data_IF_335512685445
#
_entry.id   IF_335512685445
#
_cell.length_a   1.000
_cell.length_b   1.000
_cell.length_c   1.000
_cell.angle_alpha   90.00
_cell.angle_beta   90.00
_cell.angle_gamma   90.00
#
_symmetry.space_group_name_H-M   'P 1'
#
loop_
_entity.id
_entity.type
_entity.pdbx_description
1 polymer ?
#
# COMPACT_ATOMS: atom_id res chain seq x y z
N UNK A 1 -7.78 -2.16 10.64
CA UNK A 1 -7.24 -3.32 9.75
C UNK A 1 -5.67 -2.02 8.97
N UNK A 2 -4.94 -2.85 8.67
CA UNK A 2 -3.69 -2.40 7.89
C UNK A 2 -3.71 -2.89 6.61
N UNK A 3 -3.89 -1.41 5.46
CA UNK A 3 -4.01 -1.73 4.37
C UNK A 3 -2.63 -0.88 3.67
N UNK A 4 -2.03 -1.86 2.48
CA UNK A 4 -1.05 -1.50 2.08
C UNK A 4 -1.65 -0.82 1.06
N UNK A 5 -1.01 0.37 0.58
CA UNK A 5 -1.30 0.96 -0.93
C UNK A 5 0.54 1.15 -1.87
N UNK A 6 0.03 -0.03 -2.76
CA UNK A 6 1.62 0.37 -3.72
C UNK A 6 1.04 1.11 -4.87
N UNK A 7 2.25 1.96 -5.08
CA UNK A 7 2.35 2.64 -6.62
C UNK A 7 3.59 2.86 -6.80
N UNK A 8 3.38 3.55 -8.28
CA UNK A 8 4.29 3.21 -9.55
C UNK A 8 4.50 4.95 -9.75
N UNK A 9 5.80 5.08 -10.61
CA UNK A 9 5.54 6.22 -11.96
C UNK A 9 4.88 7.85 -10.85
N UNK A 10 4.32 8.34 -10.51
CA UNK A 10 4.10 9.58 -10.08
C UNK A 10 3.13 9.78 -9.25
N UNK A 11 2.77 8.73 -8.37
CA UNK A 11 1.58 8.36 -7.65
C UNK A 11 0.08 8.88 -7.77
N UNK A 12 -0.16 9.13 -8.99
CA UNK A 12 -1.37 9.38 -8.85
C UNK A 12 -2.94 8.48 -8.85
N UNK A 13 -2.26 7.49 -9.04
CA UNK A 13 -3.23 6.31 -8.43
C UNK A 13 -3.51 5.83 -7.01
N UNK A 14 -2.16 6.21 -6.69
CA UNK A 14 -1.78 5.78 -5.20
C UNK A 14 -2.87 6.36 -4.80
N UNK A 15 -2.40 7.88 -4.48
CA UNK A 15 -2.65 9.44 -4.04
C UNK A 15 -4.42 9.25 -4.02
N UNK A 16 -4.75 8.90 -5.13
CA UNK A 16 -6.47 8.77 -5.28
C UNK A 16 -6.94 7.59 -4.06
N UNK A 17 -6.46 6.32 -4.48
CA UNK A 17 -6.78 5.05 -3.18
C UNK A 17 -6.47 5.46 -1.86
N UNK A 18 -5.45 6.08 -1.47
CA UNK A 18 -5.26 6.44 -0.12
C UNK A 18 -6.15 7.24 -0.12
N UNK A 19 -6.65 8.21 -0.38
CA UNK A 19 -7.51 9.54 -0.20
C UNK A 19 -9.15 8.85 0.29
N UNK A 20 -9.21 7.88 -0.69
CA UNK A 20 -10.39 6.97 -0.88
C UNK A 20 -10.57 6.27 0.27
N UNK A 21 -9.49 5.59 0.43
CA UNK A 21 -9.65 4.78 1.90
C UNK A 21 -9.41 5.22 2.96
N UNK A 22 -9.13 6.26 3.18
CA UNK A 22 -9.26 7.14 4.23
C UNK A 22 -10.78 7.86 4.62
N UNK A 23 -11.04 8.30 3.14
CA UNK A 23 -12.56 8.50 2.92
C UNK A 23 -13.39 7.36 3.78
N UNK A 24 -13.38 6.48 3.39
CA UNK A 24 -14.35 5.04 3.52
C UNK A 24 -14.05 4.54 5.14
N UNK A 25 -12.42 4.31 5.52
CA UNK A 25 -12.56 3.34 6.39
C UNK A 25 -11.31 4.63 6.74
N UNK A 26 -12.01 5.16 8.05
CA UNK A 26 -11.00 6.42 8.48
C UNK A 26 -10.19 5.44 9.66
N UNK A 27 -10.55 4.46 10.16
CA UNK A 27 -9.80 3.37 11.13
C UNK A 27 -9.32 2.85 10.89
N UNK A 28 -8.83 2.93 9.70
CA UNK A 28 -7.55 1.96 8.66
C UNK A 28 -6.23 2.28 8.75
N UNK A 29 -5.57 1.63 9.07
CA UNK A 29 -3.79 2.58 8.93
C UNK A 29 -3.27 2.13 7.77
N UNK A 30 -3.17 3.10 7.45
CA UNK A 30 -2.78 3.02 5.66
C UNK A 30 -1.31 3.16 5.64
N UNK A 31 -0.15 2.29 5.32
CA UNK A 31 0.93 2.03 5.00
C UNK A 31 0.89 2.47 3.23
N UNK A 32 1.42 3.16 2.70
CA UNK A 32 1.90 3.79 1.02
C UNK A 32 3.13 3.19 0.75
N UNK A 33 3.33 2.50 -0.42
CA UNK A 33 4.86 1.97 -0.39
C UNK A 33 4.78 2.75 -2.08
N UNK A 34 5.65 3.63 -2.41
CA UNK A 34 6.22 3.70 -4.07
C UNK A 34 7.21 3.06 -4.63
N UNK A 35 7.56 3.08 -5.81
CA UNK A 35 8.78 2.87 -6.38
C UNK A 35 9.89 3.69 -6.51
N UNK A 36 9.24 5.39 -6.08
CA UNK A 36 10.04 6.45 -6.36
C UNK A 36 9.23 7.45 -5.00
N UNK A 37 10.59 8.18 -5.46
CA UNK A 37 10.24 9.09 -3.96
C UNK A 37 8.77 10.13 -4.09
N UNK A 38 8.99 10.50 -5.56
CA UNK A 38 7.66 11.24 -5.84
C UNK A 38 6.33 10.71 -5.95
N UNK A 39 6.09 9.20 -5.95
CA UNK A 39 4.87 8.08 -5.72
C UNK A 39 5.01 8.25 -4.07
N UNK A 40 5.92 8.15 -3.39
CA UNK A 40 5.86 8.04 -1.80
C UNK A 40 5.10 9.45 -1.33
N UNK A 41 5.67 10.33 -1.65
CA UNK A 41 5.53 11.62 -0.86
C UNK A 41 3.92 12.18 -1.88
N UNK A 42 3.64 11.72 -2.66
CA UNK A 42 2.17 12.02 -3.27
C UNK A 42 1.09 11.39 -2.29
N UNK A 43 1.23 9.98 -2.44
CA UNK A 43 0.76 8.90 -1.07
C UNK A 43 0.62 9.67 -0.18
N UNK A 44 1.75 9.73 0.52
CA UNK A 44 1.97 10.55 2.48
C UNK A 44 0.76 11.48 2.64
N UNK A 45 1.18 12.94 1.35
CA UNK A 45 -0.01 13.87 0.95
C UNK A 45 -1.54 13.58 1.15
N UNK A 46 -2.04 12.86 0.50
CA UNK A 46 -3.12 12.40 0.74
C UNK A 46 -3.74 11.68 1.96
N UNK A 47 -3.03 11.22 2.71
CA UNK A 47 -3.53 11.06 3.67
C UNK A 47 -2.82 9.38 4.60
N UNK A 48 -1.44 9.48 3.87
CA UNK A 48 -1.40 7.72 4.02
C UNK A 48 -0.64 8.11 5.67
N UNK A 49 -0.81 6.85 6.34
CA UNK A 49 -0.29 7.21 8.08
C UNK A 49 1.13 6.54 8.34
N UNK A 50 1.65 5.91 6.94
CA UNK A 50 3.09 5.91 7.13
C UNK A 50 3.46 5.69 5.53
N UNK A 51 4.70 5.97 5.37
CA UNK A 51 5.07 5.88 3.56
C UNK A 51 6.21 5.25 3.86
N UNK A 52 7.19 4.65 2.70
CA UNK A 52 7.95 4.49 2.71
C UNK A 52 8.46 3.80 1.24
N UNK A 53 9.58 4.30 0.41
CA UNK A 53 10.16 3.31 -1.28
C UNK A 53 10.68 2.85 -1.02
N UNK A 54 10.61 1.80 -2.09
CA UNK A 54 11.60 0.31 -2.25
C UNK A 54 11.15 -0.90 -2.22
N UNK A 55 11.74 -1.80 -2.67
CA UNK A 55 11.49 -2.80 -2.59
C UNK A 55 11.23 -3.58 -0.91
N UNK A 56 12.23 -3.62 -0.47
CA UNK A 56 12.72 -4.00 0.83
C UNK A 56 11.35 -3.08 1.86
N UNK A 57 10.98 -2.19 1.48
CA UNK A 57 9.31 -1.32 2.40
C UNK A 57 8.53 -1.76 2.11
N UNK A 58 8.16 -2.35 0.45
CA UNK A 58 7.11 -3.18 -0.04
C UNK A 58 7.18 -4.44 0.78
N UNK A 59 8.26 -5.61 0.94
CA UNK A 59 8.37 -6.41 1.86
C UNK A 59 7.66 -6.86 2.90
N UNK A 60 8.19 -5.58 3.47
CA UNK A 60 7.96 -5.51 5.13
C UNK A 60 6.55 -5.28 5.18
N UNK A 61 6.11 -3.92 4.27
CA UNK A 61 4.70 -3.79 4.11
C UNK A 61 3.72 -5.10 4.24
N UNK A 62 4.16 -5.75 3.11
CA UNK A 62 2.95 -7.39 2.65
C UNK A 62 2.77 -7.95 3.85
N UNK A 63 4.07 -8.35 4.36
CA UNK A 63 3.73 -9.04 5.87
C UNK A 63 2.95 -8.49 6.58
N UNK A 64 2.56 -7.46 6.59
CA UNK A 64 2.03 -6.93 8.05
C UNK A 64 0.53 -6.26 7.38
N UNK A 65 0.32 -5.98 6.07
CA UNK A 65 -0.72 -5.62 5.86
C UNK A 65 -1.99 -6.61 5.66
N UNK A 66 -3.27 -6.42 6.00
CA UNK A 66 -4.91 -7.32 6.04
C UNK A 66 -4.96 -7.30 4.26
N UNK A 67 -4.84 -5.79 3.74
CA UNK A 67 -5.36 -5.29 2.55
C UNK A 67 -4.22 -4.76 1.71
N UNK A 68 -3.74 -5.19 0.39
CA UNK A 68 -2.96 -4.69 -0.35
C UNK A 68 -3.66 -4.39 -1.76
N UNK A 69 -4.03 -2.93 -1.98
CA UNK A 69 -4.35 -2.09 -3.20
C UNK A 69 -3.07 -1.82 -3.80
N UNK A 70 -3.54 -1.81 -5.17
CA UNK A 70 -2.19 -1.39 -6.16
C UNK A 70 -3.17 -0.88 -7.28
N UNK A 71 -2.60 0.00 -8.15
CA UNK A 71 -3.28 -0.25 -9.88
C UNK A 71 -3.32 -1.55 -10.44
N UNK A 72 -3.42 -2.17 -10.58
CA UNK A 72 -3.57 -3.52 -10.73
C UNK A 72 -4.56 -4.11 -10.05
N UNK A 73 -4.98 -3.94 -8.93
CA UNK A 73 -6.22 -4.50 -8.04
C UNK A 73 -6.20 -4.73 -6.70
N UNK A 74 -6.83 -4.82 -6.13
CA UNK A 74 -6.67 -5.57 -4.74
C UNK A 74 -6.21 -6.76 -4.21
N UNK A 75 -5.55 -7.33 -3.07
CA UNK A 75 -5.49 -8.81 -2.65
C UNK A 75 -5.44 -8.52 -1.58
N UNK A 76 -6.42 -9.54 -0.68
CA UNK A 76 -6.80 -10.14 0.39
C UNK A 76 -5.54 -10.92 1.30
N UNK A 77 -4.55 -10.05 2.18
CA UNK A 77 -3.65 -10.70 2.91
C UNK A 77 -4.50 -11.27 4.03
N UNK A 78 -5.10 -12.14 4.31
CA UNK A 78 -5.64 -12.62 5.82
C UNK A 78 -5.21 -13.98 6.72
N UNK A 79 -4.69 -14.41 5.62
CA UNK A 79 -3.97 -16.06 5.61
C UNK A 79 -1.93 -15.54 5.76
N UNK A 80 -1.84 -15.62 7.00
CA UNK A 80 -0.41 -15.33 7.07
C UNK A 80 0.90 -15.61 6.24
N UNK A 81 0.15 -16.64 6.37
CA UNK A 81 1.19 -17.85 5.13
C UNK A 81 1.09 -17.82 3.65
N UNK A 82 0.53 -17.25 3.21
CA UNK A 82 -0.48 -17.34 2.07
C UNK A 82 -0.32 -16.24 2.12
N UNK A 83 -0.56 -15.38 2.80
CA UNK A 83 -0.82 -14.13 2.31
C UNK A 83 1.26 -13.20 1.91
N UNK A 84 1.70 -13.92 2.82
CA UNK A 84 3.05 -14.15 2.55
C UNK A 84 3.88 -14.10 1.55
N UNK A 85 3.65 -15.55 0.82
CA UNK A 85 3.63 -16.15 -0.32
C UNK A 85 3.36 -14.82 -1.53
N UNK A 86 2.19 -15.11 -1.28
CA UNK A 86 1.18 -14.14 -2.28
C UNK A 86 1.78 -12.76 -2.63
N UNK A 87 2.05 -12.06 -1.54
CA UNK A 87 2.72 -11.19 -2.14
C UNK A 87 4.29 -10.69 -2.58
N UNK A 88 4.93 -11.44 -2.01
CA UNK A 88 6.49 -12.21 -2.70
C UNK A 88 6.45 -12.46 -4.39
N UNK A 89 5.05 -13.09 -4.76
CA UNK A 89 5.36 -13.71 -5.88
C UNK A 89 4.92 -12.51 -6.90
N UNK A 90 3.72 -11.79 -5.86
CA UNK A 90 2.47 -10.91 -7.06
C UNK A 90 3.13 -9.59 -7.17
N UNK A 91 4.35 -9.19 -6.85
CA UNK A 91 4.79 -7.81 -6.53
C UNK A 91 6.19 -8.01 -7.37
#
# INVERSE_FOLDING_TARGET
MNILVIDGQGGGMGKQLVAAIKANVPDAVVCAVGTNSAATAAMLKAGADRAATGENALIVGCRRADVIVGPIGMVIADLPKIGRASCRERV
#
